data_IF_103908305867
#
_entry.id   IF_103908305867
#
_cell.length_a   1.000
_cell.length_b   1.000
_cell.length_c   1.000
_cell.angle_alpha   90.00
_cell.angle_beta   90.00
_cell.angle_gamma   90.00
#
_symmetry.space_group_name_H-M   'P 1'
#
loop_
_entity.id
_entity.type
_entity.pdbx_description
1 polymer ?
#
# COMPACT_ATOMS: atom_id res chain seq x y z
N UNK A 1 -13.74 20.31 20.11
CA UNK A 1 -12.10 21.74 20.44
C UNK A 1 -11.52 20.71 19.75
N UNK A 2 -10.66 21.22 18.41
CA UNK A 2 -9.57 20.38 18.10
C UNK A 2 -8.05 20.43 19.11
N UNK A 3 -7.39 19.75 19.40
CA UNK A 3 -6.37 19.23 19.88
C UNK A 3 -5.35 18.77 19.54
N UNK A 4 -3.93 18.51 20.22
CA UNK A 4 -3.37 17.58 20.03
C UNK A 4 -3.26 15.97 20.37
N UNK A 5 -2.89 15.08 20.04
CA UNK A 5 -3.10 13.19 20.35
C UNK A 5 -2.70 12.98 22.00
N UNK A 6 -3.13 12.04 22.54
CA UNK A 6 -2.37 11.97 23.99
C UNK A 6 -2.89 10.65 23.82
N UNK A 7 -2.20 9.55 24.26
CA UNK A 7 -1.51 8.28 24.31
C UNK A 7 -3.05 7.19 24.78
N UNK A 8 -3.99 7.76 25.63
CA UNK A 8 -5.07 7.30 25.98
C UNK A 8 -6.34 7.82 24.91
N UNK A 9 -5.89 8.84 23.69
CA UNK A 9 -7.16 8.68 22.27
C UNK A 9 -7.00 7.55 21.74
N UNK A 10 -5.98 6.88 21.04
CA UNK A 10 -6.49 5.38 20.12
C UNK A 10 -7.55 4.52 20.46
N UNK A 11 -7.80 4.36 21.72
CA UNK A 11 -8.81 3.53 21.42
C UNK A 11 -10.23 4.12 20.62
N UNK A 12 -10.56 5.56 21.18
CA UNK A 12 -11.66 5.85 21.03
C UNK A 12 -11.58 5.85 19.24
N UNK A 13 -10.48 6.78 19.03
CA UNK A 13 -9.54 7.07 17.58
C UNK A 13 -9.79 5.61 16.59
N UNK A 14 -9.59 4.33 16.81
CA UNK A 14 -9.92 3.34 16.35
C UNK A 14 -11.25 2.91 15.97
N UNK A 15 -11.99 3.45 17.23
CA UNK A 15 -13.29 2.87 17.15
C UNK A 15 -14.04 3.84 16.02
N UNK A 16 -13.87 5.14 16.22
CA UNK A 16 -14.50 6.37 14.84
C UNK A 16 -13.97 5.59 13.89
N UNK A 17 -12.52 5.37 13.66
CA UNK A 17 -11.92 4.75 12.31
C UNK A 17 -12.69 3.35 11.45
N UNK A 18 -13.05 2.63 12.11
CA UNK A 18 -14.17 1.57 12.07
C UNK A 18 -15.98 2.15 11.68
N UNK A 19 -15.90 2.72 12.46
CA UNK A 19 -17.58 3.92 11.87
C UNK A 19 -17.22 4.23 10.87
N UNK A 20 -16.62 5.21 10.69
CA UNK A 20 -16.73 5.99 9.39
C UNK A 20 -15.98 5.28 7.80
N UNK A 21 -14.61 4.60 8.23
CA UNK A 21 -14.08 3.97 7.23
C UNK A 21 -14.54 2.56 6.94
N UNK A 22 -15.41 2.20 6.38
CA UNK A 22 -16.33 0.85 6.67
C UNK A 22 -15.89 -0.43 5.55
N UNK A 23 -15.57 0.19 4.34
CA UNK A 23 -14.61 -0.15 3.60
C UNK A 23 -13.10 -0.42 3.89
N UNK A 24 -12.68 0.19 4.67
CA UNK A 24 -10.85 -0.22 5.24
C UNK A 24 -11.02 -0.31 6.67
N UNK A 25 -12.11 -1.09 7.51
CA UNK A 25 -11.41 -1.73 8.65
C UNK A 25 -11.15 -2.11 9.09
N UNK A 26 -9.57 -1.95 10.07
CA UNK A 26 -9.01 -2.36 11.03
C UNK A 26 -8.62 -3.02 12.21
N UNK A 27 -7.89 -3.52 12.87
CA UNK A 27 -8.03 -4.47 14.17
C UNK A 27 -6.84 -3.42 15.19
N UNK A 28 -7.62 -3.48 16.44
CA UNK A 28 -6.48 -3.06 17.55
C UNK A 28 -4.74 -3.07 17.04
N UNK A 29 -4.54 -4.30 17.08
CA UNK A 29 -3.09 -4.48 17.19
C UNK A 29 -2.50 -4.02 15.25
N UNK A 30 -3.41 -4.06 14.69
CA UNK A 30 -3.06 -3.55 13.29
C UNK A 30 -2.59 -1.69 13.36
N UNK A 31 -3.87 -1.05 14.57
CA UNK A 31 -3.68 0.20 14.23
C UNK A 31 -2.60 0.64 14.85
N UNK A 32 -2.22 -0.01 16.48
CA UNK A 32 -0.76 0.20 16.97
C UNK A 32 0.44 -0.25 16.08
N UNK A 33 0.15 -1.43 15.44
CA UNK A 33 1.53 -1.60 14.87
C UNK A 33 2.01 -1.06 13.77
N UNK A 34 0.61 -0.55 12.77
CA UNK A 34 1.04 0.19 11.27
C UNK A 34 1.17 1.86 11.55
N UNK A 35 0.13 2.40 12.68
CA UNK A 35 0.29 3.58 12.87
C UNK A 35 0.58 4.28 13.88
N UNK A 36 0.26 4.26 15.18
CA UNK A 36 1.36 4.03 16.25
C UNK A 36 2.73 4.00 16.27
N UNK A 37 3.40 2.78 16.08
CA UNK A 37 4.51 2.19 16.11
C UNK A 37 5.33 2.51 14.59
N UNK A 38 4.76 3.50 13.71
CA UNK A 38 5.60 4.19 13.01
C UNK A 38 6.40 4.88 12.60
N UNK A 39 7.95 4.91 12.23
CA UNK A 39 8.89 5.44 12.40
C UNK A 39 8.47 7.24 12.14
N UNK A 40 7.66 7.27 11.48
CA UNK A 40 7.27 8.77 11.18
C UNK A 40 5.83 8.90 11.97
N UNK A 41 5.17 8.05 12.81
CA UNK A 41 4.12 9.25 13.74
C UNK A 41 4.68 9.95 14.52
N UNK A 42 4.00 10.97 14.55
CA UNK A 42 4.11 12.32 15.07
C UNK A 42 3.23 12.94 16.04
N UNK A 43 3.20 12.52 17.08
CA UNK A 43 1.97 13.45 18.40
C UNK A 43 1.39 14.79 18.28
N UNK A 44 2.51 15.24 17.59
CA UNK A 44 2.66 17.28 17.58
C UNK A 44 1.72 17.12 15.97
N UNK A 45 1.69 15.53 14.90
CA UNK A 45 1.07 15.72 13.82
C UNK A 45 -0.49 15.21 13.83
N UNK A 46 -0.57 14.56 15.19
CA UNK A 46 -1.97 14.11 15.62
C UNK A 46 -2.96 15.06 15.80
N UNK A 47 -4.15 15.27 15.38
CA UNK A 47 -4.80 16.78 15.65
C UNK A 47 -6.05 15.48 15.59
N UNK A 48 -6.73 15.67 16.91
CA UNK A 48 -8.33 15.40 17.41
C UNK A 48 -9.39 16.01 17.97
N UNK A 49 -10.52 16.04 17.57
CA UNK A 49 -11.27 17.06 17.85
C UNK A 49 -12.54 16.36 18.66
N UNK A 50 -12.57 17.00 20.07
CA UNK A 50 -13.09 16.32 21.55
C UNK A 50 -14.22 17.38 21.51
N UNK A 51 -15.23 16.43 21.63
CA UNK A 51 -16.89 17.21 22.51
C UNK A 51 -17.33 16.44 23.65
N UNK A 52 -17.06 17.07 25.10
CA UNK A 52 -17.98 16.46 26.15
C UNK A 52 -16.75 15.26 26.44
N UNK A 53 -15.43 15.27 26.41
CA UNK A 53 -14.70 14.46 26.55
C UNK A 53 -14.64 13.27 25.96
N UNK A 54 -15.35 13.12 24.24
CA UNK A 54 -15.11 12.21 23.28
C UNK A 54 -14.51 13.06 22.31
N UNK A 55 -13.83 12.05 21.48
CA UNK A 55 -13.17 12.27 20.51
C UNK A 55 -14.18 12.02 19.23
N UNK A 56 -14.63 13.30 18.49
CA UNK A 56 -15.76 13.03 17.47
C UNK A 56 -15.26 12.73 16.00
N UNK A 57 -14.01 13.25 16.10
CA UNK A 57 -13.56 13.57 14.59
C UNK A 57 -11.68 13.38 15.11
N UNK A 58 -10.81 12.72 13.68
CA UNK A 58 -9.24 12.74 14.22
C UNK A 58 -8.58 12.92 12.44
N UNK A 59 -7.53 13.12 12.78
CA UNK A 59 -6.41 13.46 11.59
C UNK A 59 -5.38 13.33 11.80
N UNK A 60 -3.96 13.08 11.49
CA UNK A 60 -2.63 12.97 11.28
C UNK A 60 -1.91 13.43 10.06
N UNK A 61 -1.42 14.42 9.93
CA UNK A 61 -0.21 14.93 9.22
C UNK A 61 0.99 13.73 9.77
N UNK A 62 1.54 13.61 8.45
CA UNK A 62 3.25 12.62 8.06
C UNK A 62 4.06 13.51 7.61
N UNK A 63 5.37 13.61 7.90
CA UNK A 63 6.51 13.95 6.95
C UNK A 63 7.70 12.95 7.24
N UNK A 64 7.82 12.25 5.97
CA UNK A 64 8.84 11.12 6.21
C UNK A 64 10.14 11.67 6.48
N UNK A 65 10.36 11.57 7.34
CA UNK A 65 11.71 11.61 8.17
C UNK A 65 12.91 10.62 8.37
N UNK A 66 12.03 9.19 8.35
CA UNK A 66 12.64 8.44 9.01
C UNK A 66 12.66 7.15 7.60
N UNK A 67 13.48 6.34 7.16
CA UNK A 67 12.95 5.49 6.00
C UNK A 67 12.13 4.05 7.18
N UNK A 68 11.23 3.29 6.42
CA UNK A 68 10.95 2.08 6.60
C UNK A 68 11.64 0.83 6.26
N UNK A 69 12.75 1.47 5.29
CA UNK A 69 13.99 -0.12 5.16
C UNK A 69 15.24 0.77 5.71
N UNK A 70 16.06 -0.25 5.69
CA UNK A 70 17.55 0.13 6.15
C UNK A 70 18.28 0.63 4.94
N UNK A 71 17.67 0.99 3.78
CA UNK A 71 18.46 1.60 2.84
C UNK A 71 18.52 3.05 2.32
N UNK A 72 17.33 3.71 3.35
CA UNK A 72 17.46 4.88 2.37
C UNK A 72 16.91 5.72 1.73
N UNK A 73 16.01 4.36 0.73
CA UNK A 73 15.44 5.41 -0.32
C UNK A 73 14.29 6.06 -0.21
N UNK A 74 13.34 6.11 0.17
CA UNK A 74 12.43 6.30 0.53
C UNK A 74 12.14 8.22 1.23
N UNK A 75 12.68 8.43 2.17
CA UNK A 75 12.85 9.48 2.75
C UNK A 75 13.16 11.08 1.57
N UNK A 76 14.28 10.04 0.71
CA UNK A 76 14.86 10.86 -0.21
C UNK A 76 13.41 11.34 -1.36
N UNK A 77 13.17 10.26 -1.76
CA UNK A 77 12.15 10.45 -2.46
C UNK A 77 10.99 11.08 -1.76
N UNK A 78 10.65 11.48 -0.69
CA UNK A 78 9.72 11.89 -0.51
C UNK A 78 9.97 13.09 0.37
N UNK A 79 11.61 13.86 0.25
CA UNK A 79 11.58 14.95 0.64
C UNK A 79 10.68 15.90 0.27
N UNK A 80 10.28 16.95 1.02
CA UNK A 80 9.68 18.27 0.86
C UNK A 80 7.98 18.15 0.57
N UNK A 81 7.94 16.53 1.00
CA UNK A 81 6.32 16.07 0.87
C UNK A 81 5.92 16.10 1.78
N UNK A 82 4.18 16.63 2.58
CA UNK A 82 3.91 16.22 3.31
C UNK A 82 2.42 15.34 3.42
N UNK A 83 2.17 14.61 3.95
CA UNK A 83 1.05 13.57 3.74
C UNK A 83 -0.53 13.76 4.70
N UNK A 84 -1.53 13.74 4.64
CA UNK A 84 -2.45 14.06 5.51
C UNK A 84 -3.61 12.55 5.53
N UNK A 85 -2.92 11.67 6.08
CA UNK A 85 -3.74 10.51 6.79
C UNK A 85 -5.08 10.98 6.74
N UNK A 86 -6.26 10.35 6.04
CA UNK A 86 -7.43 11.06 5.86
C UNK A 86 -8.50 11.29 7.48
N UNK A 87 -8.73 12.78 7.28
CA UNK A 87 -9.76 12.70 8.49
C UNK A 87 -10.62 12.13 8.64
N UNK A 88 -10.98 11.29 9.89
CA UNK A 88 -12.11 10.51 9.90
C UNK A 88 -13.23 11.04 10.84
N UNK A 89 -14.03 11.22 10.09
CA UNK A 89 -15.21 11.81 9.95
C UNK A 89 -16.23 11.66 9.43
N UNK A 90 -17.96 11.97 9.29
CA UNK A 90 -18.49 12.13 8.05
C UNK A 90 -19.46 13.44 8.66
N UNK A 91 -18.49 14.23 9.09
CA UNK A 91 -18.92 15.87 8.96
C UNK A 91 -18.04 16.63 8.09
N UNK A 92 -18.17 17.23 7.02
CA UNK A 92 -17.57 18.37 6.33
C UNK A 92 -17.16 19.40 6.98
N UNK A 93 -17.85 20.02 7.80
CA UNK A 93 -16.75 21.72 8.16
C UNK A 93 -15.72 20.91 9.48
N UNK A 94 -16.30 19.95 9.82
CA UNK A 94 -14.47 18.80 10.81
C UNK A 94 -13.85 18.87 10.13
N UNK A 95 -13.95 18.08 8.97
CA UNK A 95 -12.71 17.52 7.65
C UNK A 95 -11.87 18.57 7.40
N UNK A 96 -12.56 19.38 6.64
CA UNK A 96 -11.84 20.73 6.49
C UNK A 96 -10.94 21.39 7.99
N UNK A 97 -11.63 21.45 8.88
CA UNK A 97 -10.50 22.11 9.60
C UNK A 97 -9.81 20.86 10.37
N UNK A 98 -9.64 19.85 10.37
CA UNK A 98 -8.29 18.73 10.64
C UNK A 98 -7.71 19.06 9.70
N UNK A 99 -7.71 19.04 8.21
CA UNK A 99 -7.02 19.21 7.38
C UNK A 99 -6.39 20.36 7.06
N UNK A 100 -7.18 21.36 7.57
CA UNK A 100 -6.67 22.93 7.64
C UNK A 100 -5.59 22.99 8.93
N UNK A 101 -5.64 21.78 10.29
CA UNK A 101 -4.63 21.65 11.74
C UNK A 101 -3.38 21.10 10.85
N UNK A 102 -3.46 20.23 9.92
CA UNK A 102 -2.58 19.44 9.34
C UNK A 102 -2.03 20.09 8.32
N UNK A 103 -2.44 21.00 7.48
CA UNK A 103 -1.48 21.91 6.73
C UNK A 103 -0.79 22.54 7.53
N UNK A 104 -1.06 23.33 8.69
CA UNK A 104 -0.44 24.46 9.33
C UNK A 104 1.04 23.20 9.82
N UNK A 105 0.97 22.43 10.44
CA UNK A 105 1.61 21.44 10.82
C UNK A 105 2.56 21.17 10.09
N UNK A 106 2.02 20.91 8.14
CA UNK A 106 3.22 20.69 7.45
C UNK A 106 3.67 21.70 6.83
N UNK A 107 3.75 22.95 6.70
CA UNK A 107 3.69 23.84 6.50
C UNK A 107 4.53 24.63 7.36
N UNK A 108 4.72 24.16 8.95
CA UNK A 108 6.09 24.34 9.98
C UNK A 108 6.69 23.29 9.75
N UNK A 109 6.59 22.42 8.90
CA UNK A 109 7.63 21.48 8.72
C UNK A 109 8.50 21.24 7.32
N UNK A 110 8.31 22.80 7.03
CA UNK A 110 8.89 23.27 6.00
C UNK A 110 8.31 22.17 4.16
N UNK A 111 7.25 21.64 4.46
CA UNK A 111 6.54 20.47 3.41
C UNK A 111 6.06 21.71 2.13
N UNK A 112 6.34 21.75 0.95
CA UNK A 112 6.33 22.57 -0.28
C UNK A 112 5.03 21.76 -0.88
N UNK A 113 4.71 20.52 -0.89
CA UNK A 113 3.79 19.62 -1.73
C UNK A 113 2.84 18.75 -0.38
N UNK A 114 1.24 19.22 -0.41
CA UNK A 114 0.34 17.90 0.38
C UNK A 114 -0.19 16.95 -0.44
N UNK A 115 -0.18 15.89 0.05
CA UNK A 115 -0.71 15.06 -0.72
C UNK A 115 -1.66 13.97 0.48
N UNK A 116 -3.27 13.87 0.14
CA UNK A 116 -3.84 13.11 0.49
C UNK A 116 -4.11 11.28 1.13
N UNK A 117 -3.70 10.87 1.29
CA UNK A 117 -3.62 9.86 2.18
C UNK A 117 -2.04 9.72 3.48
N UNK A 118 -1.61 8.23 2.46
CA UNK A 118 -0.28 8.29 3.80
C UNK A 118 0.29 7.57 2.91
N UNK A 119 1.90 8.07 3.29
CA UNK A 119 3.28 7.61 2.49
C UNK A 119 3.56 6.20 2.26
N UNK A 120 3.58 5.62 1.16
CA UNK A 120 3.66 4.32 0.34
C UNK A 120 3.64 3.32 0.99
N UNK A 121 3.88 2.81 2.40
CA UNK A 121 4.51 2.36 3.32
C UNK A 121 3.33 1.77 3.96
N UNK A 122 2.41 2.57 3.90
CA UNK A 122 1.20 2.49 4.98
C UNK A 122 0.48 1.62 4.52
N UNK A 123 -0.88 1.04 5.16
CA UNK A 123 -1.98 0.65 3.84
C UNK A 123 -3.16 1.39 3.26
N UNK A 124 -2.88 2.59 3.34
CA UNK A 124 -3.79 3.38 3.19
C UNK A 124 -3.47 3.59 1.69
N UNK A 125 -4.17 3.18 0.90
CA UNK A 125 -3.64 3.75 -0.25
C UNK A 125 -3.78 5.03 -0.60
N UNK A 126 -2.82 5.24 -1.72
CA UNK A 126 -2.79 6.79 -2.27
C UNK A 126 -4.67 7.52 -2.76
N UNK A 127 -4.88 8.13 -1.95
CA UNK A 127 -5.68 8.97 -2.42
C UNK A 127 -7.29 8.60 -1.64
N UNK A 128 -8.31 9.39 -1.95
CA UNK A 128 -9.97 8.90 -1.47
C UNK A 128 -10.76 8.41 -2.63
N UNK A 129 -11.91 7.16 -2.18
CA UNK A 129 -12.57 6.82 -2.86
C UNK A 129 -14.01 8.31 -2.70
N UNK A 130 -13.94 8.67 -3.76
CA UNK A 130 -15.26 9.37 -4.25
C UNK A 130 -16.60 9.08 -4.10
N UNK A 131 -16.69 8.03 -4.53
CA UNK A 131 -18.10 6.84 -4.20
C UNK A 131 -18.31 6.09 -2.48
N UNK A 132 -17.02 5.74 -1.89
CA UNK A 132 -17.35 5.64 -0.83
C UNK A 132 -16.88 6.95 0.15
N UNK A 133 -16.31 7.72 0.23
CA UNK A 133 -15.95 8.81 0.98
C UNK A 133 -15.94 10.26 0.21
N UNK A 134 -17.73 10.06 0.09
CA UNK A 134 -17.90 11.52 -0.84
C UNK A 134 -17.17 13.08 0.23
N UNK A 135 -17.71 12.91 1.36
CA UNK A 135 -17.72 13.89 2.42
C UNK A 135 -16.06 14.26 2.35
N UNK A 136 -15.20 13.15 2.69
CA UNK A 136 -13.77 13.30 2.38
C UNK A 136 -13.18 13.62 1.02
N UNK A 137 -13.37 13.31 0.27
CA UNK A 137 -13.32 13.60 -1.24
C UNK A 137 -13.93 15.28 -1.06
N UNK A 138 -14.77 15.72 -0.91
CA UNK A 138 -15.15 17.12 -1.36
C UNK A 138 -14.51 17.91 -0.03
N UNK A 139 -13.92 17.80 1.36
CA UNK A 139 -13.57 17.96 1.85
C UNK A 139 -11.87 18.99 1.39
N UNK A 140 -11.24 18.06 1.05
CA UNK A 140 -10.14 18.52 0.21
C UNK A 140 -10.24 19.20 -0.83
N UNK A 141 -11.50 18.96 -1.26
CA UNK A 141 -11.43 20.10 -3.04
C UNK A 141 -11.80 21.10 -2.23
N UNK A 142 -12.80 21.38 -1.28
CA UNK A 142 -13.07 22.45 -0.60
C UNK A 142 -11.66 22.90 0.03
N UNK A 143 -10.68 22.45 0.55
CA UNK A 143 -9.24 22.99 0.95
C UNK A 143 -8.70 23.00 -0.14
N UNK A 144 -8.71 23.05 -1.31
CA UNK A 144 -8.18 23.54 -2.58
C UNK A 144 -6.92 22.63 -3.10
N UNK A 145 -7.39 21.37 -2.61
CA UNK A 145 -6.89 20.24 -3.34
C UNK A 145 -6.98 19.52 -4.59
N UNK A 146 -6.36 19.36 -5.80
CA UNK A 146 -6.72 18.89 -6.90
C UNK A 146 -6.17 17.44 -6.97
N UNK A 147 -7.02 16.89 -8.02
CA UNK A 147 -6.65 15.26 -8.71
C UNK A 147 -5.54 15.66 -9.46
N UNK A 148 -4.33 14.91 -9.34
CA UNK A 148 -3.58 14.20 -9.87
C UNK A 148 -3.05 13.09 -10.50
N UNK A 149 -4.46 12.10 -10.73
CA UNK A 149 -4.53 10.78 -11.22
C UNK A 149 -5.48 10.11 -9.90
N UNK A 150 -5.71 9.22 -10.70
CA UNK A 150 -6.13 7.74 -10.24
C UNK A 150 -5.63 6.68 -9.15
N UNK A 151 -5.88 5.79 -8.55
CA UNK A 151 -5.15 4.91 -8.14
C UNK A 151 -6.34 4.26 -8.13
N UNK A 152 -5.91 2.41 -8.75
CA UNK A 152 -7.30 1.64 -8.83
C UNK A 152 -7.00 0.42 -7.50
N UNK A 153 -7.71 -0.11 -7.04
CA UNK A 153 -7.84 -1.77 -6.24
C UNK A 153 -8.13 -2.47 -7.02
N UNK A 154 -7.71 -3.66 -7.16
CA UNK A 154 -8.46 -4.70 -8.15
C UNK A 154 -7.94 -6.31 -7.18
N UNK A 155 -9.07 -6.82 -7.59
CA UNK A 155 -9.02 -7.99 -7.03
C UNK A 155 -9.43 -9.58 -8.18
N UNK A 156 -9.47 -10.43 -7.09
CA UNK A 156 -9.70 -11.27 -7.84
C UNK A 156 -10.47 -12.67 -7.25
N UNK A 157 -11.51 -13.60 -7.47
CA UNK A 157 -11.46 -14.84 -6.70
C UNK A 157 -10.55 -15.65 -6.76
N UNK A 158 -10.13 -16.73 -6.14
CA UNK A 158 -8.79 -18.04 -6.01
C UNK A 158 -9.96 -19.28 -5.80
N UNK A 159 -11.21 -19.29 -5.81
CA UNK A 159 -11.64 -20.56 -5.77
C UNK A 159 -11.08 -21.67 -7.22
N UNK A 160 -10.18 -23.09 -6.20
CA UNK A 160 -9.86 -23.77 -7.06
C UNK A 160 -9.00 -23.16 -7.77
N UNK A 161 -8.14 -21.83 -8.17
CA UNK A 161 -7.73 -21.64 -9.35
C UNK A 161 -6.47 -22.53 -9.68
N UNK A 162 -7.15 -22.37 -11.31
CA UNK A 162 -6.55 -23.28 -12.01
C UNK A 162 -5.62 -22.61 -13.47
N UNK A 163 -4.71 -21.94 -13.63
CA UNK A 163 -4.17 -21.31 -14.96
C UNK A 163 -4.77 -22.00 -16.06
N UNK A 164 -5.29 -20.59 -17.34
CA UNK A 164 -5.99 -21.18 -18.27
C UNK A 164 -4.91 -22.11 -19.00
N UNK A 165 -5.29 -22.76 -20.29
CA UNK A 165 -4.43 -23.66 -21.26
C UNK A 165 -3.28 -22.88 -21.97
N UNK A 166 -3.96 -21.17 -22.03
CA UNK A 166 -2.72 -20.45 -22.82
C UNK A 166 -1.96 -20.38 -21.56
N UNK A 167 -2.04 -19.99 -20.39
CA UNK A 167 -1.38 -19.55 -19.41
C UNK A 167 0.02 -20.56 -18.93
N UNK A 168 -0.91 -21.93 -18.69
CA UNK A 168 -0.06 -23.15 -18.67
C UNK A 168 0.70 -23.23 -19.90
N UNK A 169 0.42 -22.85 -20.97
CA UNK A 169 1.47 -23.07 -22.50
C UNK A 169 2.53 -22.06 -22.47
N UNK A 170 2.71 -20.77 -21.83
CA UNK A 170 2.67 -19.95 -22.00
C UNK A 170 4.34 -20.01 -20.80
N UNK A 171 4.19 -20.89 -19.56
CA UNK A 171 4.74 -21.04 -18.51
C UNK A 171 5.77 -22.37 -19.16
N UNK A 172 5.25 -23.39 -19.96
CA UNK A 172 5.59 -24.52 -20.34
C UNK A 172 6.69 -23.97 -20.92
N UNK A 173 6.63 -22.94 -22.20
CA UNK A 173 7.50 -22.51 -22.84
C UNK A 173 8.97 -21.82 -22.26
N UNK A 174 8.29 -20.98 -21.01
CA UNK A 174 9.42 -20.04 -20.60
C UNK A 174 9.88 -20.90 -19.12
N UNK A 175 9.81 -22.16 -18.82
CA UNK A 175 10.62 -22.96 -18.78
C UNK A 175 11.47 -23.72 -19.32
N UNK A 176 10.76 -24.02 -20.75
CA UNK A 176 12.10 -24.35 -22.02
C UNK A 176 12.90 -23.37 -22.57
N UNK A 177 12.49 -21.92 -21.81
CA UNK A 177 13.77 -21.24 -22.27
C UNK A 177 14.69 -21.14 -21.16
N UNK A 178 14.35 -22.07 -19.60
CA UNK A 178 15.45 -21.33 -18.68
C UNK A 178 14.88 -20.73 -17.63
N UNK A 179 13.54 -19.92 -17.85
CA UNK A 179 12.70 -19.47 -16.69
C UNK A 179 12.11 -20.94 -15.45
N UNK A 180 12.65 -20.03 -14.08
CA UNK A 180 11.94 -20.79 -13.02
C UNK A 180 11.03 -19.80 -12.33
N UNK A 181 9.32 -20.51 -11.95
CA UNK A 181 8.48 -19.56 -10.89
C UNK A 181 8.60 -20.50 -9.95
N UNK A 182 8.92 -20.17 -8.68
CA UNK A 182 9.12 -20.70 -7.43
C UNK A 182 8.99 -19.92 -6.01
N UNK A 183 7.98 -20.78 -5.26
CA UNK A 183 8.10 -20.46 -4.02
C UNK A 183 9.60 -19.77 -3.29
N UNK A 184 10.21 -19.08 -2.80
CA UNK A 184 11.15 -18.24 -2.66
C UNK A 184 11.82 -19.16 -1.26
N UNK A 185 12.67 -19.64 -1.27
CA UNK A 185 13.68 -19.77 -0.30
C UNK A 185 14.55 -18.96 0.34
N UNK A 186 15.18 -19.51 1.95
CA UNK A 186 16.20 -18.71 2.40
C UNK A 186 17.44 -18.36 1.36
N UNK A 187 17.74 -19.24 0.91
CA UNK A 187 18.74 -19.29 0.19
C UNK A 187 18.86 -18.60 -1.01
N UNK A 188 17.20 -18.54 -1.51
CA UNK A 188 17.44 -17.15 -3.09
C UNK A 188 17.17 -15.86 -2.37
N UNK A 189 17.01 -15.74 -0.96
CA UNK A 189 17.19 -13.83 -0.58
C UNK A 189 18.72 -13.53 -1.18
N UNK A 190 19.64 -14.32 -1.14
CA UNK A 190 20.69 -13.07 -1.76
C UNK A 190 20.50 -12.73 -3.43
N UNK A 191 19.88 -13.37 -3.88
CA UNK A 191 19.76 -13.48 -4.86
C UNK A 191 18.81 -12.37 -5.22
N UNK A 192 17.53 -12.41 -4.23
CA UNK A 192 15.94 -11.18 -4.53
C UNK A 192 16.91 -10.05 -4.33
N UNK A 193 17.65 -9.79 -3.14
CA UNK A 193 18.56 -8.85 -2.69
C UNK A 193 19.15 -8.17 -3.68
N UNK A 194 19.85 -8.70 -3.98
CA UNK A 194 20.91 -8.16 -5.60
C UNK A 194 20.09 -7.75 -6.44
N UNK A 195 19.04 -8.26 -7.01
CA UNK A 195 17.97 -7.86 -8.22
C UNK A 195 17.24 -6.42 -7.53
N UNK A 196 16.89 -6.37 -6.44
CA UNK A 196 15.84 -5.66 -5.65
C UNK A 196 17.05 -3.85 -5.87
N UNK A 197 18.13 -5.05 -6.08
CA UNK A 197 19.38 -3.17 -5.23
C UNK A 197 19.26 -2.82 -7.00
N UNK A 198 19.79 -3.19 -7.77
CA UNK A 198 19.94 -3.48 -9.04
C UNK A 198 19.26 -3.40 -10.12
N UNK A 199 17.76 -3.16 -9.66
CA UNK A 199 16.66 -2.30 -10.57
C UNK A 199 15.76 -1.43 -10.02
N UNK A 200 14.60 -1.10 -10.77
CA UNK A 200 13.91 -0.05 -10.44
C UNK A 200 13.06 -0.08 -9.10
N UNK A 201 12.91 -1.63 -8.82
CA UNK A 201 12.10 -2.31 -7.49
C UNK A 201 12.83 -1.82 -6.12
N UNK A 202 13.72 -0.99 -6.49
CA UNK A 202 15.12 -1.11 -5.28
C UNK A 202 14.08 -0.60 -3.50
N UNK A 203 12.90 -0.12 -4.11
CA UNK A 203 11.94 0.70 -2.72
C UNK A 203 11.57 -0.77 -2.44
N UNK A 204 11.87 -1.74 -2.67
CA UNK A 204 10.75 -2.62 -2.07
C UNK A 204 12.31 -3.74 -0.97
N UNK A 205 12.89 -3.41 -1.08
CA UNK A 205 14.37 -4.14 -0.43
C UNK A 205 13.97 -4.48 0.87
N UNK A 206 13.46 -3.56 2.01
CA UNK A 206 12.84 -4.17 3.38
C UNK A 206 11.99 -5.08 3.35
N UNK A 207 11.16 -5.32 2.15
CA UNK A 207 10.14 -6.29 2.37
C UNK A 207 10.52 -7.79 2.50
N UNK A 208 11.50 -8.78 1.77
CA UNK A 208 11.72 -9.71 1.88
C UNK A 208 12.99 -10.14 3.50
N UNK A 209 13.69 -9.08 3.81
CA UNK A 209 14.00 -8.97 4.86
C UNK A 209 12.92 -9.07 5.85
N UNK A 210 11.82 -8.34 5.74
CA UNK A 210 10.67 -8.45 6.81
C UNK A 210 9.79 -9.79 7.07
N UNK A 211 9.63 -10.62 5.50
CA UNK A 211 9.36 -11.85 5.62
C UNK A 211 10.36 -13.03 6.20
N UNK A 212 11.51 -12.93 6.13
CA UNK A 212 12.42 -13.89 6.47
C UNK A 212 12.61 -13.48 8.45
N UNK A 213 12.29 -12.46 8.49
CA UNK A 213 12.41 -11.99 10.19
C UNK A 213 11.51 -12.13 11.27
N UNK A 214 10.19 -12.55 10.02
CA UNK A 214 8.86 -12.94 10.87
C UNK A 214 8.95 -14.72 10.20
N UNK A 215 9.40 -15.47 9.66
CA UNK A 215 9.76 -16.46 9.31
C UNK A 215 8.58 -17.05 8.08
N UNK A 216 8.26 -16.29 7.06
CA UNK A 216 7.29 -16.08 6.08
C UNK A 216 7.74 -16.34 4.72
N UNK A 217 9.03 -16.20 4.41
CA UNK A 217 9.61 -16.30 3.13
C UNK A 217 9.10 -16.90 2.31
N UNK A 218 8.31 -18.16 2.91
CA UNK A 218 7.09 -18.92 1.92
C UNK A 218 6.05 -18.05 0.88
N UNK A 219 6.18 -17.13 1.64
CA UNK A 219 4.68 -16.09 0.79
C UNK A 219 5.25 -15.18 -0.03
N UNK A 220 6.37 -15.31 -0.68
CA UNK A 220 7.54 -14.68 -1.38
C UNK A 220 7.21 -15.57 -2.81
N UNK A 221 6.65 -15.39 -3.91
CA UNK A 221 7.20 -15.68 -5.35
C UNK A 221 8.00 -15.02 -6.31
N UNK A 222 8.82 -15.88 -6.87
CA UNK A 222 10.13 -15.33 -7.35
C UNK A 222 10.23 -16.14 -9.03
N UNK A 223 10.62 -15.14 -9.63
CA UNK A 223 10.84 -15.68 -11.10
C UNK A 223 12.61 -15.70 -10.93
N UNK A 224 13.56 -16.42 -11.88
CA UNK A 224 14.67 -16.99 -11.86
C UNK A 224 14.79 -17.04 -13.33
N UNK A 225 16.18 -16.01 -13.88
CA UNK A 225 16.73 -16.95 -14.99
C UNK A 225 18.16 -17.39 -14.49
N UNK A 226 19.02 -18.03 -15.40
CA UNK A 226 20.27 -18.39 -15.02
C UNK A 226 20.76 -18.35 -13.90
N UNK A 227 19.92 -18.47 -12.94
CA UNK A 227 20.39 -18.63 -11.67
C UNK A 227 20.36 -16.97 -10.59
N UNK A 228 19.75 -16.55 -11.65
CA UNK A 228 19.79 -14.89 -11.50
C UNK A 228 17.81 -14.75 -10.33
N UNK A 229 17.60 -13.96 -9.71
CA UNK A 229 16.25 -13.44 -9.26
C UNK A 229 16.31 -12.34 -10.69
N UNK A 230 14.99 -12.46 -11.41
CA UNK A 230 14.33 -11.36 -12.10
C UNK A 230 13.16 -10.69 -11.90
N UNK A 231 12.31 -11.56 -10.47
CA UNK A 231 11.04 -10.92 -10.38
C UNK A 231 10.63 -11.48 -9.09
N UNK A 232 9.71 -10.59 -8.71
CA UNK A 232 9.13 -10.46 -6.74
C UNK A 232 7.78 -10.25 -6.89
N UNK A 233 7.31 -10.89 -6.22
CA UNK A 233 6.08 -10.50 -5.48
C UNK A 233 5.85 -11.29 -4.16
N UNK A 234 4.90 -10.89 -4.04
CA UNK A 234 4.65 -11.66 -2.45
C UNK A 234 2.49 -11.14 -1.82
N UNK A 235 2.21 -12.09 -1.14
CA UNK A 235 1.21 -12.40 -0.68
C UNK A 235 1.41 -12.13 1.21
N UNK A 236 -0.22 -11.97 1.53
CA UNK A 236 -0.34 -11.68 2.83
C UNK A 236 0.62 -10.71 3.43
N UNK A 237 0.64 -9.08 2.56
CA UNK A 237 0.95 -7.91 2.65
C UNK A 237 0.28 -7.39 4.08
N UNK A 238 0.90 -6.73 5.07
CA UNK A 238 -0.12 -6.37 5.88
C UNK A 238 -0.25 -6.85 7.13
N UNK A 239 0.14 -8.22 6.71
CA UNK A 239 -1.07 -9.46 8.04
C UNK A 239 -2.22 -9.89 7.27
N UNK A 240 -2.43 -9.67 6.06
CA UNK A 240 -4.10 -10.03 5.51
C UNK A 240 -3.39 -10.79 4.27
N UNK A 241 -4.06 -12.16 4.59
CA UNK A 241 -3.18 -13.06 3.76
C UNK A 241 -3.90 -13.20 2.38
N UNK A 242 -5.22 -12.38 2.25
CA UNK A 242 -5.17 -11.58 0.86
C UNK A 242 -4.87 -11.05 -0.37
N UNK A 243 -4.27 -9.98 0.56
CA UNK A 243 -3.27 -8.94 0.09
C UNK A 243 -2.18 -9.16 -0.80
N UNK A 244 -1.93 -9.08 -1.91
CA UNK A 244 -1.06 -9.13 -2.51
C UNK A 244 -0.01 -7.89 -2.73
N UNK A 245 0.96 -8.15 -2.81
CA UNK A 245 1.92 -7.24 -3.51
C UNK A 245 3.13 -6.36 -2.32
N UNK A 246 4.28 -6.15 -3.12
CA UNK A 246 4.55 -5.58 -4.71
C UNK A 246 4.51 -6.95 -5.22
N UNK A 247 4.44 -6.26 -6.58
CA UNK A 247 4.81 -7.18 -7.58
C UNK A 247 5.10 -6.58 -8.70
N UNK A 248 6.58 -7.12 -9.39
CA UNK A 248 7.24 -6.86 -10.09
C UNK A 248 8.41 -7.45 -10.87
N UNK A 249 8.60 -7.48 -11.92
CA UNK A 249 10.05 -7.88 -12.81
C UNK A 249 10.94 -6.90 -13.59
N UNK A 250 12.16 -7.05 -12.91
CA UNK A 250 13.08 -6.61 -13.44
C UNK A 250 12.75 -5.28 -14.62
N UNK A 251 13.30 -4.19 -14.98
CA UNK A 251 12.47 -3.92 -15.78
C UNK A 251 13.50 -4.04 -17.55
N UNK A 252 14.58 -4.79 -17.20
CA UNK A 252 15.18 -5.63 -18.22
C UNK A 252 15.19 -6.57 -18.81
N UNK A 253 14.04 -7.37 -17.92
CA UNK A 253 13.30 -8.61 -18.22
C UNK A 253 12.02 -8.58 -19.07
N UNK A 254 11.13 -7.24 -18.65
CA UNK A 254 10.11 -6.89 -19.31
C UNK A 254 9.76 -7.43 -20.65
N UNK A 255 8.49 -7.23 -21.28
CA UNK A 255 7.75 -7.73 -22.35
C UNK A 255 8.31 -9.39 -22.72
N UNK A 256 8.53 -9.84 -21.87
CA UNK A 256 8.68 -11.41 -22.48
C UNK A 256 7.26 -12.44 -21.46
N UNK A 257 6.69 -11.70 -21.10
CA UNK A 257 5.24 -12.22 -20.28
C UNK A 257 5.96 -13.04 -19.00
N UNK A 258 6.62 -12.92 -18.54
CA UNK A 258 7.67 -13.11 -17.12
C UNK A 258 6.32 -12.52 -16.37
N UNK A 259 5.71 -11.50 -15.94
CA UNK A 259 4.57 -11.19 -14.98
C UNK A 259 3.17 -11.97 -15.07
N UNK A 260 3.17 -12.64 -16.29
CA UNK A 260 1.90 -13.30 -16.69
C UNK A 260 1.96 -14.84 -15.43
N UNK A 261 3.32 -15.49 -15.90
CA UNK A 261 4.11 -16.58 -15.18
C UNK A 261 3.84 -16.57 -13.98
N UNK A 262 4.58 -15.40 -13.88
CA UNK A 262 4.92 -15.49 -11.63
C UNK A 262 3.49 -14.73 -11.41
N UNK A 263 2.42 -13.90 -11.54
CA UNK A 263 1.21 -13.87 -11.20
C UNK A 263 0.17 -15.24 -10.85
N UNK A 264 0.20 -15.61 -12.07
CA UNK A 264 -0.15 -17.22 -11.92
C UNK A 264 0.69 -18.00 -11.25
N UNK A 265 1.91 -17.92 -10.92
CA UNK A 265 2.51 -19.11 -9.76
C UNK A 265 1.90 -18.08 -8.40
N UNK A 266 1.94 -17.13 -8.37
CA UNK A 266 1.31 -16.68 -6.98
C UNK A 266 -0.08 -16.85 -6.67
N UNK A 267 -0.98 -16.52 -7.43
CA UNK A 267 -2.76 -17.68 -7.62
C UNK A 267 -2.28 -18.96 -6.95
N UNK A 268 -2.05 -19.85 -7.74
CA UNK A 268 -1.84 -20.94 -7.36
C UNK A 268 -1.34 -21.42 -6.39
N UNK A 269 -0.01 -21.15 -5.62
CA UNK A 269 0.70 -20.80 -4.07
C UNK A 269 -0.46 -20.45 -3.59
N UNK A 270 -0.85 -19.48 -3.33
CA UNK A 270 -2.25 -18.92 -2.36
C UNK A 270 -3.54 -19.74 -2.26
N UNK A 271 -3.96 -20.49 -3.51
CA UNK A 271 -5.00 -21.33 -3.97
C UNK A 271 -4.84 -22.62 -3.22
N UNK A 272 -3.33 -23.45 -3.06
CA UNK A 272 -2.85 -24.37 -2.35
C UNK A 272 -3.21 -24.00 -0.80
N UNK A 273 -2.84 -23.05 -0.43
CA UNK A 273 -2.78 -22.47 0.62
C UNK A 273 -4.65 -22.58 1.24
N UNK A 274 -5.56 -22.45 0.40
CA UNK A 274 -6.89 -22.17 1.01
C UNK A 274 -7.41 -20.48 1.14
N UNK A 275 -6.12 -19.28 0.30
CA UNK A 275 -6.22 -18.13 0.52
C UNK A 275 -7.20 -17.90 -0.93
N UNK A 276 -8.57 -17.63 -0.60
CA UNK A 276 -10.12 -17.50 -1.78
C UNK A 276 -9.91 -16.96 -2.70
N UNK A 277 -9.28 -15.16 -1.88
CA UNK A 277 -9.53 -14.22 -2.70
C UNK A 277 -8.07 -13.47 -2.69
N UNK A 278 -7.92 -12.38 -3.74
CA UNK A 278 -6.75 -12.03 -3.88
C UNK A 278 -7.42 -10.69 -4.29
N UNK A 279 -6.34 -9.41 -3.94
CA UNK A 279 -6.51 -8.17 -3.87
C UNK A 279 -5.11 -7.43 -4.03
N UNK A 280 -5.36 -6.38 -4.29
CA UNK A 280 -4.56 -4.93 -3.98
C UNK A 280 -4.81 -3.44 -3.60
N UNK A 281 -4.48 -3.01 -2.91
CA UNK A 281 -4.52 -1.45 -2.73
C UNK A 281 -4.60 -0.20 -3.66
N UNK A 282 -3.53 -0.73 -4.57
CA UNK A 282 -2.95 0.71 -5.73
C UNK A 282 -2.59 0.05 -6.54
N UNK A 283 -3.04 0.17 -7.88
CA UNK A 283 -1.87 0.58 -9.59
C UNK A 283 -2.65 1.70 -10.05
N UNK A 284 -1.17 1.87 -11.03
CA UNK A 284 -1.13 3.35 -11.69
C UNK A 284 -2.52 2.39 -12.99
N UNK A 285 -2.86 3.57 -13.50
CA UNK A 285 -3.93 3.38 -14.97
C UNK A 285 -3.31 2.55 -15.95
N UNK A 286 -2.34 2.49 -16.04
CA UNK A 286 -1.18 2.17 -17.32
C UNK A 286 -0.76 0.64 -16.73
N UNK A 287 -1.13 0.09 -15.56
CA UNK A 287 -1.13 -1.34 -15.22
C UNK A 287 -2.30 -2.26 -15.52
N UNK A 288 -3.48 -1.42 -15.94
CA UNK A 288 -4.78 -2.33 -15.06
C UNK A 288 -4.77 -3.05 -16.60
N UNK A 289 -4.69 -3.03 -17.77
CA UNK A 289 -4.59 -4.04 -18.76
C UNK A 289 -4.15 -5.48 -18.92
N UNK A 290 -3.09 -5.06 -17.99
CA UNK A 290 -2.00 -6.51 -17.46
C UNK A 290 -2.54 -6.92 -16.32
N UNK A 291 -2.98 -6.37 -15.53
CA UNK A 291 -4.00 -6.93 -14.43
C UNK A 291 -5.12 -7.79 -14.89
N UNK A 292 -5.95 -6.95 -15.79
CA UNK A 292 -7.32 -7.32 -16.23
C UNK A 292 -7.23 -8.78 -17.40
N UNK A 293 -6.28 -8.81 -18.18
CA UNK A 293 -5.70 -10.07 -18.34
C UNK A 293 -5.48 -11.11 -17.79
N UNK A 294 -4.57 -11.19 -16.34
CA UNK A 294 -4.72 -12.12 -15.54
C UNK A 294 -5.85 -12.11 -14.42
N UNK A 295 -6.77 -11.59 -15.34
CA UNK A 295 -8.12 -12.26 -14.28
C UNK A 295 -8.60 -11.16 -12.63
N UNK A 296 -7.76 -10.33 -12.75
CA UNK A 296 -8.28 -8.95 -11.58
C UNK A 296 -8.88 -8.04 -12.22
N UNK A 297 -9.91 -7.96 -11.37
CA UNK A 297 -11.39 -6.69 -12.10
C UNK A 297 -10.75 -5.78 -10.90
N UNK A 298 -11.11 -4.16 -11.38
CA UNK A 298 -11.36 -2.95 -10.57
C UNK A 298 -11.99 -3.10 -9.41
N UNK A 299 -12.17 -2.73 -8.17
CA UNK A 299 -13.44 -2.65 -7.39
C UNK A 299 -13.19 -1.27 -6.84
N UNK A 300 -11.96 -0.52 -6.79
CA UNK A 300 -11.97 0.74 -6.43
C UNK A 300 -11.51 1.72 -7.07
N UNK A 301 -11.91 2.97 -7.08
CA UNK A 301 -11.37 3.99 -8.01
C UNK A 301 -10.97 5.30 -6.88
N UNK A 302 -9.88 5.57 -6.38
CA UNK A 302 -8.99 6.77 -5.50
C UNK A 302 -9.02 7.77 -6.41
N UNK A 303 -9.25 9.24 -6.02
CA UNK A 303 -8.56 10.19 -6.42
C UNK A 303 -7.22 10.73 -5.74
N UNK A 304 -6.23 10.80 -6.28
CA UNK A 304 -5.01 11.37 -5.73
C UNK A 304 -5.08 12.36 -5.68
N UNK A 305 -5.43 13.06 -4.27
CA UNK A 305 -5.57 14.49 -4.65
C UNK A 305 -3.82 15.21 -4.30
N UNK A 306 -3.75 16.38 -4.24
CA UNK A 306 -2.39 17.39 -4.13
C UNK A 306 -3.17 18.65 -3.64
N UNK A 307 -1.98 19.18 -3.03
CA UNK A 307 -2.02 20.77 -2.73
C UNK A 307 -0.30 21.21 -2.55
N UNK A 308 -0.04 22.29 -3.84
CA UNK A 308 0.81 22.88 -3.98
C UNK A 308 0.91 24.21 -2.68
N UNK A 309 2.05 24.18 -2.37
CA UNK A 309 2.18 25.64 -1.61
C UNK A 309 2.93 26.83 -1.86
#
# INVERSE_FOLDING_TARGET
MIRLYREDDWPQMLELYNRYMTADRITGEFFIQYILLSPNFDPQGTFVDEEDGRIVAWAIAQVVRRNYDIWGSQAEKLAGKGFIFLPVTDDLARAKALIGACEKYLAAAGCQLFRCGAPGYTLFANGVDPEIYPVLHRAFEESGYESCGISYSMHRTLDNYIPTPEVQTLCKKLCEEGFEFKVCQYSDLPAVKRMLENSDLKGWMHLPIRKAEQHKVHEIVIAKYQGDAIGYCQYNYFDNPERIGPFGVDGRMRGKNIGTAMIAKLFQVMSERNVRYAWFASCAPERINFYNRNGLEVFRKKSVLVKKI
#
